data_IF_892445387787
#
_entry.id   IF_892445387787
#
_cell.length_a   1.000
_cell.length_b   1.000
_cell.length_c   1.000
_cell.angle_alpha   90.00
_cell.angle_beta   90.00
_cell.angle_gamma   90.00
#
_symmetry.space_group_name_H-M   'P 1'
#
loop_
_entity.id
_entity.type
_entity.pdbx_description
1 polymer ?
#
# COMPACT_ATOMS: atom_id res chain seq x y z
N UNK A 1 12.96 -5.33 7.30
CA UNK A 1 13.28 -4.67 5.56
C UNK A 1 14.41 -4.60 5.00
N UNK A 2 15.87 -5.13 5.71
CA UNK A 2 16.91 -4.98 5.20
C UNK A 2 17.60 -6.09 4.30
N UNK A 3 17.24 -7.20 4.44
CA UNK A 3 17.01 -8.79 3.48
C UNK A 3 16.59 -8.33 2.47
N UNK A 4 15.27 -7.86 2.31
CA UNK A 4 14.89 -7.33 1.00
C UNK A 4 15.22 -6.63 0.09
N UNK A 5 15.85 -5.48 0.89
CA UNK A 5 17.12 -5.05 0.25
C UNK A 5 18.48 -5.48 -0.51
N UNK A 6 19.18 -5.98 0.62
CA UNK A 6 19.99 -6.83 0.17
C UNK A 6 19.88 -7.65 -0.93
N UNK A 7 18.85 -8.51 -1.12
CA UNK A 7 18.70 -9.35 -2.25
C UNK A 7 18.34 -8.69 -3.43
N UNK A 8 18.23 -6.94 -3.49
CA UNK A 8 18.11 -6.21 -4.70
C UNK A 8 16.61 -6.00 -5.10
N UNK A 9 15.74 -5.81 -4.34
CA UNK A 9 14.62 -5.62 -3.95
C UNK A 9 14.11 -4.51 -4.93
N UNK A 10 13.36 -4.49 -5.61
CA UNK A 10 13.24 -2.99 -6.55
C UNK A 10 12.08 -2.41 -5.52
N UNK A 11 11.28 -3.09 -5.10
CA UNK A 11 10.32 -2.47 -4.12
C UNK A 11 9.95 -3.72 -3.05
N UNK A 12 8.95 -3.47 -2.25
CA UNK A 12 8.02 -4.04 -1.04
C UNK A 12 6.61 -4.16 -0.47
N UNK A 13 6.40 -5.25 -1.15
CA UNK A 13 4.52 -4.73 -0.67
C UNK A 13 4.42 -4.70 0.74
N UNK A 14 3.66 -4.23 1.65
CA UNK A 14 3.12 -4.73 2.88
C UNK A 14 1.74 -4.56 2.90
N UNK A 15 1.27 -5.65 3.79
CA UNK A 15 -0.37 -5.99 3.46
C UNK A 15 -0.84 -5.07 4.85
N UNK A 16 -1.74 -4.06 4.70
CA UNK A 16 -2.47 -3.15 5.85
C UNK A 16 -3.87 -3.47 5.92
N UNK A 17 -4.27 -4.13 5.17
CA UNK A 17 -5.83 -4.55 5.54
C UNK A 17 -6.00 -5.80 6.69
N UNK A 18 -6.14 -4.97 7.71
CA UNK A 18 -6.68 -5.99 9.39
C UNK A 18 -7.22 -6.52 9.59
N UNK A 19 -8.72 -7.38 8.27
CA UNK A 19 -9.85 -7.72 8.68
C UNK A 19 -9.48 -9.05 8.09
N UNK A 20 -8.91 -9.03 6.59
CA UNK A 20 -8.32 -10.34 6.11
C UNK A 20 -6.90 -11.20 6.38
N UNK A 21 -6.09 -9.66 6.25
CA UNK A 21 -4.60 -9.98 6.54
C UNK A 21 -4.03 -10.15 7.73
N UNK A 22 -4.70 -9.39 8.67
CA UNK A 22 -3.65 -8.74 10.04
C UNK A 22 -2.91 -8.33 9.97
N UNK A 23 -2.85 -7.27 9.15
CA UNK A 23 -1.65 -6.34 9.05
C UNK A 23 -2.40 -4.82 9.18
N UNK A 24 -1.64 -3.85 9.08
CA UNK A 24 -2.22 -2.21 9.32
C UNK A 24 -1.34 -1.56 8.97
N UNK A 25 -2.27 -0.31 9.16
CA UNK A 25 -0.91 0.88 8.33
C UNK A 25 0.11 1.53 9.42
N UNK A 26 0.08 0.70 10.63
CA UNK A 26 1.80 0.89 11.17
C UNK A 26 2.05 0.31 11.16
N UNK A 27 2.17 -1.41 10.50
CA UNK A 27 2.81 -2.12 10.08
C UNK A 27 4.00 -1.51 8.50
N UNK A 28 2.92 -0.47 7.53
CA UNK A 28 3.68 0.16 6.80
C UNK A 28 4.51 1.53 7.11
N UNK A 29 4.30 2.07 8.12
CA UNK A 29 5.18 2.94 8.66
C UNK A 29 6.51 2.35 9.67
N UNK A 30 6.30 1.27 10.25
CA UNK A 30 7.44 0.70 10.37
C UNK A 30 8.07 0.11 9.33
N UNK A 31 7.63 -0.49 8.44
CA UNK A 31 8.28 -0.80 6.88
C UNK A 31 9.09 0.38 6.47
N UNK A 32 8.72 1.47 6.56
CA UNK A 32 9.13 2.64 5.64
C UNK A 32 10.25 3.32 6.39
N UNK A 33 10.10 2.95 7.67
CA UNK A 33 11.33 3.79 8.89
C UNK A 33 12.84 2.99 8.43
N UNK A 34 12.26 1.52 8.35
CA UNK A 34 13.73 0.66 7.97
C UNK A 34 13.57 0.64 6.31
N UNK A 35 13.32 1.02 5.38
CA UNK A 35 13.36 1.24 4.15
C UNK A 35 13.57 2.03 3.51
N UNK A 36 14.71 1.94 2.53
CA UNK A 36 14.93 3.48 1.22
C UNK A 36 14.31 3.01 0.00
N UNK A 37 13.95 1.18 -0.02
CA UNK A 37 13.16 1.24 -1.85
C UNK A 37 11.35 1.76 -1.44
N UNK A 38 11.18 1.87 -2.25
CA UNK A 38 10.09 1.96 -2.84
C UNK A 38 8.64 0.70 -1.64
N UNK A 39 7.75 0.97 -0.95
CA UNK A 39 6.95 0.33 -1.09
C UNK A 39 5.39 0.62 -1.28
N UNK A 40 4.61 -0.84 -1.37
CA UNK A 40 3.20 -0.62 -2.09
C UNK A 40 2.53 -1.38 -0.67
N UNK A 41 1.52 -0.25 -0.57
CA UNK A 41 0.25 -0.69 0.34
C UNK A 41 -0.71 -1.47 -0.27
N UNK A 42 -0.61 -3.01 0.34
CA UNK A 42 -1.23 -3.89 0.00
C UNK A 42 -2.93 -3.96 0.41
N UNK A 43 -3.61 -3.51 0.36
CA UNK A 43 -5.10 -3.24 0.46
C UNK A 43 -6.26 -3.26 -0.38
N UNK A 44 -7.23 -3.38 0.38
CA UNK A 44 -8.45 -3.06 -0.79
C UNK A 44 -9.18 -1.83 -0.87
N UNK A 45 -8.05 -0.94 -1.65
CA UNK A 45 -8.54 0.81 -1.64
C UNK A 45 -10.17 0.52 -2.39
N UNK A 46 -11.13 1.20 -1.78
CA UNK A 46 -12.02 1.73 -2.10
C UNK A 46 -13.06 3.39 -2.19
N UNK A 47 -11.83 3.71 -1.07
CA UNK A 47 -11.80 5.21 -0.94
C UNK A 47 -10.73 5.85 -0.72
N UNK A 48 -11.05 7.33 -1.26
CA UNK A 48 -9.99 8.29 -1.26
C UNK A 48 -9.11 8.46 0.39
N UNK A 49 -10.17 8.44 1.28
CA UNK A 49 -9.48 8.34 2.72
C UNK A 49 -8.26 7.01 3.05
N UNK A 50 -8.67 6.26 2.08
CA UNK A 50 -7.37 4.74 2.57
C UNK A 50 -5.93 5.30 1.68
N UNK A 51 -6.16 6.07 0.43
CA UNK A 51 -5.21 6.67 -0.15
C UNK A 51 -4.18 7.49 0.77
N UNK A 52 -4.65 8.41 1.31
CA UNK A 52 -4.73 9.42 2.09
C UNK A 52 -3.90 8.65 3.17
N UNK A 53 -4.64 7.66 3.98
CA UNK A 53 -4.10 7.02 4.94
C UNK A 53 -2.49 6.12 4.18
N UNK A 54 -2.61 5.12 3.17
CA UNK A 54 -1.14 4.83 2.83
C UNK A 54 -0.43 5.99 2.56
N UNK A 55 -0.48 7.36 2.07
CA UNK A 55 0.37 8.44 1.95
C UNK A 55 0.93 8.24 3.12
N UNK A 56 0.11 8.64 4.14
CA UNK A 56 0.82 9.64 5.26
C UNK A 56 1.81 8.37 6.53
N UNK A 57 0.95 7.11 6.41
CA UNK A 57 2.16 5.38 6.64
C UNK A 57 2.93 5.46 5.77
N UNK A 58 3.32 6.17 4.76
CA UNK A 58 4.93 6.14 4.16
C UNK A 58 4.97 4.98 2.72
N UNK A 59 3.72 4.78 2.27
CA UNK A 59 3.53 3.96 0.83
C UNK A 59 3.78 5.33 -0.63
N UNK A 60 4.46 4.41 -1.28
CA UNK A 60 5.12 4.83 -2.86
C UNK A 60 3.57 4.31 -3.53
N UNK A 61 3.63 3.66 -3.36
CA UNK A 61 2.30 3.00 -4.63
C UNK A 61 1.68 2.03 -3.91
N UNK A 62 -0.06 1.94 -4.26
CA UNK A 62 -1.24 1.73 -3.92
C UNK A 62 -1.93 0.93 -4.91
N UNK A 63 -2.81 -0.09 -4.00
CA UNK A 63 -3.05 -1.34 -5.03
C UNK A 63 -4.85 -0.89 -5.49
N UNK A 64 -5.04 -1.45 -6.72
CA UNK A 64 -6.52 -1.08 -7.12
C UNK A 64 -6.77 -2.12 -7.83
N UNK A 65 -7.80 -2.88 -7.49
CA UNK A 65 -8.31 -4.06 -7.77
C UNK A 65 -9.41 -3.81 -8.34
N UNK A 66 -9.46 -4.22 -9.83
CA UNK A 66 -10.60 -3.58 -11.06
C UNK A 66 -11.89 -4.72 -10.78
N UNK A 67 -11.66 -5.83 -10.10
CA UNK A 67 -12.68 -6.85 -9.33
C UNK A 67 -13.36 -6.09 -8.24
N UNK A 68 -12.95 -5.46 -7.83
CA UNK A 68 -13.61 -4.84 -6.36
C UNK A 68 -14.57 -3.26 -6.61
N UNK A 69 -14.04 -2.60 -8.03
CA UNK A 69 -14.18 -1.25 -8.44
C UNK A 69 -15.02 -1.63 -9.20
N UNK A 70 -16.12 -0.40 -9.47
CA UNK A 70 -16.96 -0.02 -10.56
C UNK A 70 -15.73 0.65 -11.32
N UNK A 71 -16.04 0.59 -12.77
CA UNK A 71 -15.54 1.71 -13.70
C UNK A 71 -14.98 3.23 -13.49
N UNK A 72 -16.09 3.56 -13.08
CA UNK A 72 -16.40 4.75 -12.21
C UNK A 72 -15.34 5.28 -11.54
N UNK A 73 -15.66 4.87 -9.97
CA UNK A 73 -14.88 4.19 -9.16
C UNK A 73 -13.14 4.30 -9.12
N UNK A 74 -13.00 3.21 -10.10
CA UNK A 74 -11.72 3.18 -10.67
C UNK A 74 -10.91 4.12 -11.65
N UNK A 75 -11.56 4.72 -11.72
CA UNK A 75 -11.01 5.76 -12.51
C UNK A 75 -11.01 7.34 -11.90
N UNK A 76 -11.70 7.48 -10.92
CA UNK A 76 -11.93 8.31 -9.83
C UNK A 76 -10.63 8.21 -9.06
N UNK A 77 -10.64 6.99 -8.36
CA UNK A 77 -9.45 6.31 -7.31
C UNK A 77 -7.79 7.04 -8.25
N UNK A 78 -7.82 6.23 -9.72
CA UNK A 78 -6.54 6.59 -10.28
C UNK A 78 -5.98 7.37 -10.69
N UNK A 79 -7.19 8.56 -11.08
CA UNK A 79 -6.67 10.17 -11.34
C UNK A 79 -7.16 11.04 -9.99
N UNK A 80 -7.00 10.34 -8.73
CA UNK A 80 -6.64 11.09 -7.68
C UNK A 80 -5.34 11.46 -6.76
#
# INVERSE_FOLDING_TARGET
MRTYEKCGAGAVSVLTDGQFFKGSFHDLQTAREESNIPLLCKDFIIDKIQIDRAYEAGADIILLIVAALTKEKLKELYSY
#
